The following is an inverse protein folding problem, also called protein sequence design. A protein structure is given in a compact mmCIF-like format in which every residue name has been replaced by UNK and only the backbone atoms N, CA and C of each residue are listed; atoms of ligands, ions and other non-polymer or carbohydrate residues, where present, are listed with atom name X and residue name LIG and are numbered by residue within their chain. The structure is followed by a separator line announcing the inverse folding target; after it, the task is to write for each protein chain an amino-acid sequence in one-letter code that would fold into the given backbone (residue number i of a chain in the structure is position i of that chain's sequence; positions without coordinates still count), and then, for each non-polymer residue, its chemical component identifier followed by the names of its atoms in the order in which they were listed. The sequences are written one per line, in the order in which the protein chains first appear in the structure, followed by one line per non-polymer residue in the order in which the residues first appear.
data_IF_699085647084
#
_entry.id   IF_699085647084
#
_cell.length_a   1.000
_cell.length_b   1.000
_cell.length_c   1.000
_cell.angle_alpha   90.00
_cell.angle_beta   90.00
_cell.angle_gamma   90.00
#
_symmetry.space_group_name_H-M   'P 1'
#
loop_
_entity.id
_entity.type
_entity.pdbx_description
1 polymer ?
#
# COMPACT_ATOMS: atom_id res chain seq x y z
N UNK A 1 -18.40 -9.62 3.80
CA UNK A 1 -18.02 -8.37 3.33
C UNK A 1 -18.15 -8.09 2.27
N UNK A 2 -18.45 -6.90 1.51
CA UNK A 2 -19.02 -7.25 0.17
C UNK A 2 -17.60 -6.68 -0.50
N UNK A 3 -17.61 -6.72 -1.74
CA UNK A 3 -16.36 -7.18 -2.75
C UNK A 3 -16.18 -5.59 -3.35
N UNK A 4 -15.24 -4.62 -2.92
CA UNK A 4 -15.19 -3.56 -2.78
C UNK A 4 -13.88 -2.88 -4.06
N UNK A 5 -14.01 -1.94 -4.91
CA UNK A 5 -13.20 -1.66 -5.96
C UNK A 5 -12.86 0.28 -6.01
N UNK A 6 -12.02 0.25 -5.61
CA UNK A 6 -11.61 1.65 -5.63
C UNK A 6 -10.24 2.65 -6.49
N UNK A 7 -10.55 3.00 -7.60
CA UNK A 7 -9.79 3.59 -7.77
C UNK A 7 -8.78 5.25 -7.60
N UNK A 8 -7.68 5.25 -7.44
CA UNK A 8 -6.88 6.50 -7.05
C UNK A 8 -6.26 6.95 -8.65
N UNK A 9 -6.51 7.72 -8.81
CA UNK A 9 -5.67 8.85 -9.86
C UNK A 9 -4.55 9.51 -8.82
N UNK A 10 -3.67 9.55 -9.33
CA UNK A 10 -2.26 9.90 -8.50
C UNK A 10 -1.56 11.45 -9.76
N UNK A 11 -0.88 11.90 -9.16
CA UNK A 11 0.00 12.81 -9.73
C UNK A 11 1.18 12.28 -10.61
N UNK A 12 1.65 10.77 -10.98
CA UNK A 12 1.82 10.27 -11.66
C UNK A 12 1.33 8.40 -11.53
N UNK A 13 0.60 8.09 -12.61
CA UNK A 13 0.26 6.61 -12.79
C UNK A 13 -1.23 6.48 -11.51
N UNK A 14 -1.46 5.04 -11.19
CA UNK A 14 -3.29 4.78 -11.00
C UNK A 14 -2.81 3.65 -10.01
N UNK A 15 -3.82 3.69 -8.87
CA UNK A 15 -3.72 2.59 -7.75
C UNK A 15 -5.17 2.19 -7.90
N UNK A 16 -5.49 0.79 -8.14
CA UNK A 16 -6.98 0.15 -8.44
C UNK A 16 -6.36 -0.70 -6.74
N UNK A 17 -6.88 -0.44 -6.13
CA UNK A 17 -7.60 -1.09 -4.40
C UNK A 17 -8.88 -1.92 -4.38
N UNK A 18 -8.81 -3.90 -5.01
CA UNK A 18 -9.63 -3.86 -4.12
C UNK A 18 -9.28 -4.88 -2.67
N UNK A 19 -10.96 -4.60 -2.08
CA UNK A 19 -10.61 -5.40 -1.21
C UNK A 19 -12.08 -6.58 -0.71
N UNK A 20 -11.60 -7.80 -0.67
CA UNK A 20 -12.07 -9.04 -0.77
C UNK A 20 -12.54 -9.81 0.28
N UNK A 21 -13.39 -10.44 1.23
CA UNK A 21 -13.18 -10.59 2.78
C UNK A 21 -12.40 -10.07 3.31
N UNK A 22 -11.18 -10.80 3.61
CA UNK A 22 -9.98 -10.58 4.52
C UNK A 22 -8.80 -10.24 3.71
N UNK A 23 -8.73 -10.15 2.22
CA UNK A 23 -7.88 -9.37 1.78
C UNK A 23 -7.94 -7.64 1.05
N UNK A 24 -6.89 -7.51 0.97
CA UNK A 24 -6.38 -6.07 0.16
C UNK A 24 -5.93 -6.42 -0.81
N UNK A 25 -5.92 -6.48 -2.08
CA UNK A 25 -5.22 -6.19 -3.31
C UNK A 25 -4.86 -5.00 -3.81
N UNK A 26 -3.46 -4.68 -3.94
CA UNK A 26 -2.67 -3.42 -4.79
C UNK A 26 -2.73 -3.49 -5.64
N UNK A 27 -3.29 -2.89 -6.77
CA UNK A 27 -2.71 -2.53 -8.36
C UNK A 27 -2.34 -1.78 -8.59
N UNK A 28 -0.60 -1.74 -9.04
CA UNK A 28 0.02 -0.12 -9.58
C UNK A 28 -0.03 -0.21 -11.28
N UNK A 29 -0.70 0.69 -11.47
CA UNK A 29 -0.24 1.00 -12.85
C UNK A 29 0.41 2.52 -13.20
N UNK A 30 1.36 2.65 -13.81
CA UNK A 30 2.58 3.45 -14.21
C UNK A 30 2.08 4.13 -15.09
N UNK A 31 0.76 4.10 -15.95
CA UNK A 31 0.91 4.67 -16.90
C UNK A 31 1.88 5.16 -17.95
N UNK A 32 2.66 4.18 -18.10
CA UNK A 32 3.77 4.20 -19.17
C UNK A 32 5.07 5.08 -18.74
N UNK A 33 4.49 4.77 -16.68
CA UNK A 33 6.38 5.22 -16.36
C UNK A 33 6.61 4.16 -15.66
N UNK A 34 7.88 3.96 -14.63
CA UNK A 34 8.09 2.61 -14.26
C UNK A 34 8.14 2.78 -12.73
N UNK A 35 6.94 3.90 -12.20
CA UNK A 35 6.64 3.78 -10.78
C UNK A 35 5.19 4.83 -10.75
N UNK A 36 4.36 4.73 -9.90
CA UNK A 36 3.76 5.52 -9.23
C UNK A 36 4.03 6.51 -8.08
N UNK A 37 3.67 7.62 -8.47
CA UNK A 37 4.17 9.08 -7.56
C UNK A 37 2.81 9.78 -7.14
N UNK A 38 2.61 9.83 -5.61
CA UNK A 38 1.86 10.28 -4.88
C UNK A 38 2.27 11.63 -4.54
N UNK A 39 1.21 12.61 -4.96
CA UNK A 39 1.14 13.99 -4.11
C UNK A 39 0.67 14.17 -2.78
N UNK A 40 1.03 15.03 -1.87
CA UNK A 40 0.53 15.27 -0.50
C UNK A 40 -0.68 14.67 -0.02
N UNK A 41 -1.97 14.79 -1.45
CA UNK A 41 -3.33 14.71 -1.39
C UNK A 41 -3.42 13.15 -1.79
N UNK A 42 -3.42 12.90 -2.67
CA UNK A 42 -3.10 11.30 -2.81
C UNK A 42 -2.63 10.62 -2.07
N UNK A 43 -1.38 10.89 -1.12
CA UNK A 43 -0.84 9.77 -0.10
C UNK A 43 -1.57 10.16 1.05
N UNK A 44 -2.73 11.11 1.37
CA UNK A 44 -3.79 11.46 2.66
C UNK A 44 -4.75 10.54 1.72
N UNK A 45 -5.42 10.33 0.50
CA UNK A 45 -6.20 10.05 0.30
C UNK A 45 -6.15 8.18 0.64
N UNK A 46 -4.94 7.79 0.20
CA UNK A 46 -4.55 6.33 0.10
C UNK A 46 -4.51 6.19 1.49
N UNK A 47 -4.09 6.35 2.34
CA UNK A 47 -3.79 6.25 4.10
C UNK A 47 -5.31 6.19 4.48
N UNK A 48 -5.64 7.13 4.66
CA UNK A 48 -7.43 7.01 4.92
C UNK A 48 -8.07 6.07 4.17
N UNK A 49 -8.24 5.48 2.86
CA UNK A 49 -8.83 4.39 2.22
C UNK A 49 -8.14 3.06 2.58
N UNK A 50 -6.48 3.07 3.52
CA UNK A 50 -6.25 1.55 3.43
C UNK A 50 -6.43 1.32 4.91
N UNK A 51 -6.25 2.10 5.80
CA UNK A 51 -7.00 2.85 6.94
C UNK A 51 -8.34 2.31 7.14
N UNK A 52 -8.87 2.31 6.42
CA UNK A 52 -10.54 2.06 6.89
C UNK A 52 -10.60 1.08 6.37
N UNK A 53 -9.96 0.35 5.51
CA UNK A 53 -10.53 -1.47 4.68
C UNK A 53 -9.89 -1.86 5.90
N UNK A 54 -8.67 -1.34 6.36
CA UNK A 54 -7.89 -2.71 7.39
C UNK A 54 -8.54 -2.66 8.71
N UNK A 55 -9.47 -1.31 9.02
CA UNK A 55 -9.95 -1.10 10.14
C UNK A 55 -11.68 -2.51 10.16
N UNK A 56 -12.34 -2.28 8.87
CA UNK A 56 -13.35 -3.10 8.21
C UNK A 56 -12.89 -4.86 8.43
N UNK A 57 -11.49 -4.97 8.40
CA UNK A 57 -11.48 -6.36 7.67
C UNK A 57 -10.84 -6.65 9.58
N UNK A 58 -10.47 -5.73 10.35
CA UNK A 58 -9.62 -6.21 11.70
C UNK A 58 -11.24 -6.49 12.58
N UNK A 59 -12.05 -5.62 12.92
CA UNK A 59 -13.40 -5.61 13.45
C UNK A 59 -14.19 -6.57 12.80
N UNK A 60 -14.33 -7.87 12.19
CA UNK A 60 -15.11 -8.32 11.57
C UNK A 60 -14.94 -9.53 12.90
N UNK A 61 -15.75 -10.04 13.33
CA UNK A 61 -15.96 -11.63 14.51
C UNK A 61 -15.40 -12.48 13.72
N UNK A 62 -15.19 -12.81 12.15
CA UNK A 62 -14.70 -14.31 11.42
C UNK A 62 -13.35 -14.18 10.81
N UNK A 63 -13.12 -12.82 11.20
CA UNK A 63 -11.40 -12.63 10.68
C UNK A 63 -10.69 -12.86 12.25
N UNK A 64 -9.80 -14.14 11.51
CA UNK A 64 -8.35 -14.87 12.72
C UNK A 64 -7.40 -13.23 12.57
N UNK A 65 -7.23 -12.94 13.58
CA UNK A 65 -6.41 -12.09 13.88
C UNK A 65 -4.89 -12.51 13.81
N UNK A 66 -3.77 -12.16 12.82
CA UNK A 66 -2.83 -12.50 12.47
C UNK A 66 -2.13 -12.00 14.18
N UNK A 67 -1.39 -12.25 14.95
CA UNK A 67 -0.66 -11.66 15.69
C UNK A 67 0.79 -10.32 15.16
N UNK A 68 0.75 -9.56 15.38
CA UNK A 68 2.11 -8.75 14.74
C UNK A 68 3.70 -9.57 15.54
N UNK A 69 4.45 -9.79 15.13
CA UNK A 69 5.68 -10.24 15.79
C UNK A 69 6.46 -9.77 15.37
N UNK A 70 6.73 -9.49 14.11
CA UNK A 70 8.06 -8.86 14.19
C UNK A 70 7.57 -7.91 12.45
N UNK A 71 8.71 -7.15 12.59
CA UNK A 71 8.25 -5.98 11.65
C UNK A 71 8.80 -6.98 9.82
N UNK A 72 8.18 -6.27 8.95
CA UNK A 72 7.84 -7.20 7.96
C UNK A 72 8.69 -6.07 6.73
N UNK A 73 8.84 -5.06 6.57
CA UNK A 73 9.33 -4.53 5.77
C UNK A 73 11.53 -4.72 6.18
N UNK A 74 11.75 -4.63 4.83
CA UNK A 74 13.31 -4.06 5.09
C UNK A 74 13.70 -2.64 4.55
N UNK A 75 14.50 -1.60 5.87
CA UNK A 75 14.70 -0.67 5.16
C UNK A 75 15.76 -0.32 4.85
N UNK A 76 16.67 0.54 3.74
CA UNK A 76 18.03 0.80 3.76
C UNK A 76 17.80 2.25 3.13
N UNK A 77 18.04 3.13 3.49
CA UNK A 77 18.37 4.55 3.21
C UNK A 77 16.97 5.58 2.91
N UNK A 78 16.16 5.30 3.92
CA UNK A 78 14.68 5.75 3.39
C UNK A 78 14.15 4.98 2.66
N UNK A 79 14.18 3.69 1.98
CA UNK A 79 13.56 2.97 0.93
C UNK A 79 12.86 2.10 2.14
N UNK A 80 11.79 1.31 1.59
CA UNK A 80 11.11 0.26 2.91
C UNK A 80 11.08 -0.48 1.43
N UNK A 81 11.51 -1.95 2.15
CA UNK A 81 10.41 -2.71 0.69
C UNK A 81 9.94 -3.98 1.37
N UNK A 82 9.26 -4.48 0.49
CA UNK A 82 7.72 -5.95 1.55
C UNK A 82 8.17 -7.13 0.28
N UNK A 83 8.45 -7.89 0.19
CA UNK A 83 8.50 -9.51 0.01
C UNK A 83 6.74 -10.08 0.50
N UNK A 84 5.93 -9.78 -0.86
CA UNK A 84 4.74 -10.08 -0.80
C UNK A 84 4.55 -11.26 -1.95
N UNK A 85 4.21 -12.44 -1.86
CA UNK A 85 3.65 -13.58 -2.68
C UNK A 85 4.61 -13.84 -3.80
N UNK A 86 6.19 -13.49 -3.33
CA UNK A 86 7.21 -13.40 -4.78
C UNK A 86 7.28 -12.41 -5.10
N UNK A 87 6.92 -11.44 -4.99
CA UNK A 87 6.97 -9.90 -5.35
C UNK A 87 7.25 -9.05 -4.48
N UNK A 88 7.70 -8.38 -5.12
CA UNK A 88 8.35 -7.18 -3.96
C UNK A 88 8.15 -5.72 -4.14
N UNK A 89 7.35 -5.34 -3.29
CA UNK A 89 6.68 -3.30 -2.94
C UNK A 89 7.79 -2.62 -2.18
N UNK A 90 7.85 -2.13 -2.79
CA UNK A 90 9.09 -0.55 -2.91
C UNK A 90 8.42 0.66 -2.37
N UNK A 91 8.70 1.54 -1.65
CA UNK A 91 8.03 2.78 -1.10
C UNK A 91 9.33 3.55 -0.45
N UNK A 92 9.41 4.84 -0.94
CA UNK A 92 10.51 5.21 -0.84
C UNK A 92 10.00 7.09 -1.24
N UNK A 93 11.36 8.27 -0.80
CA UNK A 93 10.34 9.43 -0.46
C UNK A 93 11.18 9.90 -1.83
N UNK A 94 10.91 10.68 -2.72
CA UNK A 94 11.68 11.46 -3.17
C UNK A 94 12.32 12.60 -3.63
N UNK A 95 13.23 13.44 -3.01
CA UNK A 95 13.31 14.84 -2.58
C UNK A 95 13.47 15.18 -3.46
N UNK A 96 13.83 15.12 -5.17
CA UNK A 96 13.52 15.82 -6.36
C UNK A 96 12.56 16.05 -6.77
N UNK A 97 11.51 15.33 -6.53
CA UNK A 97 10.10 15.63 -6.87
C UNK A 97 9.28 16.40 -5.81
N UNK A 98 9.83 15.98 -4.45
CA UNK A 98 8.98 16.20 -3.29
C UNK A 98 7.75 15.74 -3.44
N UNK A 99 7.96 13.82 -3.56
CA UNK A 99 6.73 13.26 -3.55
C UNK A 99 6.97 11.85 -2.71
N UNK A 100 5.78 10.86 -3.06
CA UNK A 100 6.41 9.23 -2.12
C UNK A 100 6.14 8.53 -4.07
N UNK A 101 7.18 7.39 -3.92
CA UNK A 101 7.25 6.76 -4.90
C UNK A 101 7.19 5.43 -4.61
N UNK A 102 6.34 4.65 -5.11
CA UNK A 102 5.71 3.42 -5.34
C UNK A 102 6.10 2.44 -6.51
N UNK A 103 6.56 1.35 -6.40
CA UNK A 103 7.47 0.61 -7.07
C UNK A 103 6.79 -1.26 -6.45
N UNK A 104 6.56 -1.93 -7.76
CA UNK A 104 6.49 -2.92 -7.77
C UNK A 104 7.47 -4.15 -8.82
N UNK A 105 8.08 -5.19 -8.06
CA UNK A 105 8.45 -5.91 -9.57
C UNK A 105 8.11 -7.59 -9.19
N UNK A 106 7.54 -8.23 -9.91
CA UNK A 106 6.33 -9.40 -9.97
C UNK A 106 5.10 -9.22 -10.32
N UNK A 107 4.44 -10.11 -9.31
CA UNK A 107 3.21 -10.09 -9.48
C UNK A 107 2.40 -8.75 -9.23
N UNK A 108 0.98 -8.95 -9.84
CA UNK A 108 0.22 -7.47 -9.65
C UNK A 108 -0.94 -7.87 -10.50
N UNK A 109 -2.05 -7.75 -9.84
CA UNK A 109 -2.10 -7.42 -8.09
C UNK A 109 -0.99 -7.25 -6.99
N UNK A 110 -0.35 -7.14 -6.08
CA UNK A 110 0.38 -7.23 -4.75
C UNK A 110 -1.23 -7.85 -3.77
N UNK A 111 -0.88 -9.02 -3.04
CA UNK A 111 -2.03 -9.43 -2.77
C UNK A 111 -1.48 -9.10 -0.93
N UNK A 112 -2.16 -8.40 0.14
CA UNK A 112 -1.42 -7.52 1.25
C UNK A 112 -1.82 -8.53 2.36
N UNK A 113 -1.70 -8.30 3.39
CA UNK A 113 -2.06 -9.16 4.77
C UNK A 113 -2.34 -8.16 5.47
N UNK A 114 -3.12 -7.52 6.29
CA UNK A 114 -3.62 -6.95 7.16
C UNK A 114 -2.40 -6.16 8.25
N UNK A 115 -1.13 -6.93 8.68
CA UNK A 115 0.18 -6.32 8.96
C UNK A 115 0.84 -5.45 7.99
N UNK A 116 0.88 -5.88 6.72
CA UNK A 116 1.43 -5.05 5.68
C UNK A 116 1.40 -3.96 5.31
N UNK A 117 -0.35 -3.87 5.11
CA UNK A 117 -1.20 -2.81 5.30
C UNK A 117 -0.87 -1.59 6.27
N UNK A 118 -0.80 -2.02 7.19
CA UNK A 118 -0.66 -1.46 8.65
C UNK A 118 0.90 -0.72 8.33
N UNK A 119 1.75 -1.59 7.96
CA UNK A 119 3.05 -1.08 7.68
C UNK A 119 2.92 0.03 6.83
N UNK A 120 2.55 -0.48 5.92
CA UNK A 120 2.67 0.45 4.93
C UNK A 120 1.38 1.84 4.92
N UNK A 121 0.63 1.81 5.33
CA UNK A 121 0.37 3.08 6.32
C UNK A 121 0.92 4.14 6.91
N UNK A 122 1.51 3.40 8.41
CA UNK A 122 2.64 4.12 8.72
C UNK A 122 3.89 4.82 8.36
N UNK A 123 4.74 4.04 7.17
CA UNK A 123 5.61 4.90 6.40
C UNK A 123 5.15 5.48 5.17
N UNK A 124 3.76 5.53 5.07
CA UNK A 124 3.06 6.55 4.06
C UNK A 124 3.13 7.93 4.80
N UNK A 125 2.36 8.01 6.00
CA UNK A 125 2.03 8.68 6.95
C UNK A 125 3.48 9.64 7.57
N UNK A 126 4.82 8.25 8.37
CA UNK A 126 6.10 9.33 8.05
C UNK A 126 6.70 9.99 6.57
N UNK A 127 6.62 9.96 5.47
CA UNK A 127 6.82 10.02 4.76
C UNK A 127 5.91 11.48 4.24
N UNK A 128 4.79 11.30 4.55
CA UNK A 128 4.01 12.62 4.43
C UNK A 128 4.36 13.78 5.13
N UNK A 129 5.85 14.89 4.81
CA UNK A 129 5.85 15.81 5.79
C UNK A 129 5.46 16.77 4.66
#
# INVERSE_FOLDING_TARGET
MENQLFNLFLKKGNIVIQSNEYRISLQLDYENGDHCQLALTDTQDLIQLLTRLSQQIWEDENYTKTPYVKQLYIENQNTFSWEIDSSLLTIEFNETENAIVLKHKGNNPLHLEINQVVEIVQILERLNI
#
